data_IF_741729866592
#
_entry.id   IF_741729866592
#
_cell.length_a   1.000
_cell.length_b   1.000
_cell.length_c   1.000
_cell.angle_alpha   90.00
_cell.angle_beta   90.00
_cell.angle_gamma   90.00
#
_symmetry.space_group_name_H-M   'P 1'
#
loop_
_entity.id
_entity.type
_entity.pdbx_description
1 polymer ?
#
# COMPACT_ATOMS: atom_id res chain seq x y z
N UNK A 1 54.45 -24.78 -13.94
CA UNK A 1 53.75 -23.22 -14.01
C UNK A 1 53.17 -23.03 -15.95
N UNK A 2 52.37 -22.87 -15.74
CA UNK A 2 51.79 -22.19 -17.16
C UNK A 2 50.74 -21.66 -17.69
N UNK A 3 50.88 -20.31 -17.35
CA UNK A 3 49.91 -19.16 -17.46
C UNK A 3 48.75 -18.99 -18.50
N UNK A 4 47.79 -18.92 -17.89
CA UNK A 4 46.43 -18.45 -19.19
C UNK A 4 46.98 -17.03 -19.29
N UNK A 5 46.59 -17.24 -21.01
CA UNK A 5 46.47 -16.08 -21.54
C UNK A 5 45.47 -16.27 -22.11
N UNK A 6 44.40 -15.29 -21.51
CA UNK A 6 43.56 -14.45 -22.30
C UNK A 6 43.84 -13.20 -22.12
N UNK A 7 43.44 -12.32 -23.35
CA UNK A 7 43.37 -10.90 -22.90
C UNK A 7 41.91 -10.42 -23.11
N UNK A 8 41.59 -9.07 -22.06
CA UNK A 8 40.68 -8.90 -21.26
C UNK A 8 40.48 -7.95 -23.01
N UNK A 9 39.25 -7.89 -23.81
CA UNK A 9 38.64 -6.89 -24.48
C UNK A 9 37.72 -6.42 -24.17
N UNK A 10 38.16 -5.41 -22.99
CA UNK A 10 36.72 -4.07 -22.79
C UNK A 10 37.04 -3.20 -23.81
N UNK A 11 35.92 -3.66 -24.49
CA UNK A 11 35.40 -2.35 -25.49
C UNK A 11 34.38 -1.70 -25.19
N UNK A 12 34.80 -0.56 -24.68
CA UNK A 12 34.08 0.34 -23.99
C UNK A 12 32.29 0.77 -24.30
N UNK A 13 31.55 0.60 -23.83
CA UNK A 13 30.41 1.49 -24.75
C UNK A 13 30.04 2.92 -24.84
N UNK A 14 29.96 3.33 -26.23
CA UNK A 14 29.66 4.34 -26.85
C UNK A 14 28.41 5.48 -26.15
N UNK A 15 29.12 5.80 -24.63
CA UNK A 15 27.76 6.54 -24.37
C UNK A 15 27.52 7.19 -25.69
N UNK A 16 26.45 7.08 -26.15
CA UNK A 16 25.62 8.42 -27.01
C UNK A 16 24.82 9.26 -26.20
N UNK A 17 25.30 10.11 -25.33
CA UNK A 17 24.75 11.25 -24.80
C UNK A 17 23.70 11.54 -25.62
N UNK A 18 22.20 11.14 -25.63
CA UNK A 18 20.78 11.84 -25.93
C UNK A 18 20.89 13.18 -24.74
N UNK A 19 21.44 14.01 -25.04
CA UNK A 19 20.80 15.42 -24.56
C UNK A 19 19.17 15.86 -24.62
N UNK A 20 18.66 15.06 -23.99
CA UNK A 20 17.26 15.55 -23.75
C UNK A 20 16.65 16.90 -23.11
N UNK A 21 17.36 17.71 -23.72
CA UNK A 21 17.22 18.94 -23.40
C UNK A 21 15.79 19.78 -24.33
N UNK A 22 14.74 19.90 -23.88
CA UNK A 22 13.23 20.34 -24.05
C UNK A 22 12.18 19.60 -24.99
N UNK A 23 11.21 20.15 -24.18
CA UNK A 23 10.25 20.19 -24.45
C UNK A 23 8.75 19.80 -23.43
N UNK A 24 9.26 20.45 -21.77
CA UNK A 24 8.32 20.48 -20.88
C UNK A 24 7.12 21.97 -20.89
N UNK A 25 7.90 23.00 -21.70
CA UNK A 25 7.01 24.36 -21.71
C UNK A 25 6.13 24.55 -22.24
N UNK A 26 5.68 23.66 -23.02
CA UNK A 26 4.04 23.45 -24.00
C UNK A 26 3.46 23.04 -23.54
N UNK A 27 3.22 21.88 -22.56
CA UNK A 27 2.05 21.36 -22.15
C UNK A 27 1.54 22.07 -20.67
N UNK A 28 2.46 22.78 -20.35
CA UNK A 28 1.69 23.47 -19.03
C UNK A 28 1.14 25.41 -19.52
N UNK A 29 1.41 25.65 -20.73
CA UNK A 29 0.80 26.64 -20.96
C UNK A 29 -0.67 26.33 -21.96
N UNK A 30 -0.93 24.79 -22.31
CA UNK A 30 -1.93 24.25 -22.72
C UNK A 30 -2.66 24.37 -21.55
N UNK A 31 -3.04 24.20 -20.60
CA UNK A 31 -3.26 23.17 -19.97
C UNK A 31 -4.26 25.26 -18.91
N UNK A 32 -3.23 26.19 -19.00
CA UNK A 32 -3.59 27.08 -18.69
C UNK A 32 -4.42 27.44 -19.75
N UNK A 33 -4.74 27.94 -20.68
CA UNK A 33 -6.11 28.27 -21.42
C UNK A 33 -6.91 27.54 -21.41
N UNK A 34 -7.01 26.45 -21.37
CA UNK A 34 -8.38 25.49 -21.23
C UNK A 34 -8.51 25.56 -19.72
N UNK A 35 -7.96 25.71 -18.31
CA UNK A 35 -9.12 26.28 -17.21
C UNK A 35 -9.11 27.69 -17.44
N UNK A 36 -8.81 28.86 -18.55
CA UNK A 36 -9.06 29.86 -18.53
C UNK A 36 -10.68 29.98 -19.14
N UNK A 37 -10.77 29.59 -20.16
CA UNK A 37 -11.91 29.16 -21.23
C UNK A 37 -12.83 28.46 -20.63
N UNK A 38 -12.41 27.11 -19.45
CA UNK A 38 -13.48 26.73 -18.26
C UNK A 38 -14.42 27.69 -17.42
N UNK A 39 -13.90 28.74 -16.65
CA UNK A 39 -13.98 29.44 -16.14
C UNK A 39 -15.34 30.15 -16.74
N UNK A 40 -14.87 30.78 -17.95
CA UNK A 40 -15.62 31.89 -19.26
C UNK A 40 -16.79 30.60 -19.28
N UNK A 41 -16.68 29.21 -19.53
CA UNK A 41 -17.59 28.83 -19.68
C UNK A 41 -18.84 28.54 -18.68
N UNK A 42 -18.67 28.28 -17.66
CA UNK A 42 -19.61 28.17 -16.46
C UNK A 42 -19.73 29.73 -15.71
N UNK A 43 -19.54 30.61 -16.44
CA UNK A 43 -19.27 32.20 -16.42
C UNK A 43 -19.60 32.32 -14.48
N UNK A 44 -18.71 32.08 -14.49
CA UNK A 44 -17.67 32.47 -13.11
C UNK A 44 -16.62 32.90 -13.01
N UNK A 45 -16.16 33.83 -12.13
CA UNK A 45 -14.99 34.75 -11.99
C UNK A 45 -13.69 33.57 -11.58
N UNK A 46 -12.45 33.78 -12.15
CA UNK A 46 -11.28 32.58 -12.70
C UNK A 46 -10.53 32.60 -11.09
N UNK A 47 -11.53 33.31 -9.88
CA UNK A 47 -10.57 33.14 -8.77
C UNK A 47 -11.65 32.45 -7.99
N UNK A 48 -12.85 31.94 -8.54
CA UNK A 48 -14.05 31.51 -7.36
C UNK A 48 -13.82 30.75 -6.33
N UNK A 49 -14.70 30.29 -5.43
CA UNK A 49 -14.52 29.06 -4.54
C UNK A 49 -15.19 27.67 -5.36
N UNK A 50 -14.85 26.63 -4.91
CA UNK A 50 -15.15 25.36 -5.25
C UNK A 50 -16.48 25.43 -5.04
N UNK A 51 -17.78 26.18 -4.23
CA UNK A 51 -18.52 26.24 -3.94
C UNK A 51 -19.68 26.62 -4.95
N UNK A 52 -18.70 27.47 -5.24
CA UNK A 52 -19.65 28.65 -6.35
C UNK A 52 -19.37 28.53 -8.12
N UNK A 53 -18.84 27.37 -7.89
CA UNK A 53 -18.15 26.54 -9.44
C UNK A 53 -19.44 25.39 -9.37
N UNK A 54 -19.61 24.76 -8.20
CA UNK A 54 -20.66 23.74 -7.97
C UNK A 54 -22.01 23.97 -8.43
N UNK A 55 -22.55 25.54 -7.68
CA UNK A 55 -23.60 26.18 -8.02
C UNK A 55 -23.81 26.34 -9.25
N UNK A 56 -23.21 26.69 -9.92
CA UNK A 56 -23.52 27.73 -11.32
C UNK A 56 -23.01 26.39 -12.34
N UNK A 57 -22.76 25.20 -12.04
CA UNK A 57 -22.51 23.85 -12.69
C UNK A 57 -24.13 23.04 -12.86
N UNK A 58 -24.51 23.59 -11.50
CA UNK A 58 -26.15 22.90 -10.85
C UNK A 58 -26.82 23.49 -11.88
N UNK A 59 -27.03 25.08 -11.88
CA UNK A 59 -27.68 26.17 -12.65
C UNK A 59 -27.65 25.83 -14.13
N UNK A 60 -26.49 25.72 -14.24
CA UNK A 60 -26.81 24.91 -16.26
C UNK A 60 -27.04 23.92 -16.25
N UNK A 61 -26.33 22.67 -15.73
CA UNK A 61 -26.80 21.54 -15.94
C UNK A 61 -28.32 21.67 -15.87
N UNK A 62 -29.48 22.00 -15.10
CA UNK A 62 -30.67 22.00 -14.96
C UNK A 62 -31.12 23.21 -16.39
N UNK A 63 -30.85 23.37 -16.76
CA UNK A 63 -30.86 24.35 -18.04
C UNK A 63 -30.83 23.57 -19.26
N UNK A 64 -29.09 22.92 -19.07
CA UNK A 64 -28.90 22.30 -20.19
C UNK A 64 -29.18 20.85 -20.57
N UNK A 65 -29.64 19.75 -19.57
CA UNK A 65 -29.71 18.50 -19.52
C UNK A 65 -30.92 18.13 -20.75
N UNK A 66 -30.71 17.39 -21.68
CA UNK A 66 -31.36 16.81 -22.68
C UNK A 66 -32.84 16.28 -22.18
N UNK A 67 -32.78 16.14 -21.03
CA UNK A 67 -34.30 15.46 -20.37
C UNK A 67 -34.87 16.88 -19.52
N UNK A 68 -34.55 18.08 -19.74
CA UNK A 68 -34.92 18.96 -19.08
C UNK A 68 -36.06 19.75 -20.15
N UNK A 69 -37.30 19.77 -19.61
CA UNK A 69 -38.05 20.25 -20.14
C UNK A 69 -38.04 22.50 -20.93
N UNK A 70 -36.79 21.98 -21.01
CA UNK A 70 -36.34 23.76 -21.42
C UNK A 70 -36.57 23.56 -22.95
N UNK A 71 -37.07 25.17 -23.49
CA UNK A 71 -36.06 25.62 -24.97
C UNK A 71 -35.05 25.50 -25.04
N UNK A 72 -34.05 25.59 -24.04
CA UNK A 72 -32.66 25.69 -24.17
C UNK A 72 -31.71 24.29 -24.20
N UNK A 73 -32.47 23.20 -23.87
CA UNK A 73 -32.08 22.18 -23.84
C UNK A 73 -31.01 21.30 -25.01
N UNK A 74 -29.83 21.38 -24.36
CA UNK A 74 -28.81 21.32 -25.33
C UNK A 74 -27.78 20.26 -24.90
N UNK A 75 -27.67 18.55 -25.91
CA UNK A 75 -26.60 17.78 -25.42
C UNK A 75 -25.35 18.03 -25.45
N UNK A 76 -24.61 19.03 -26.68
CA UNK A 76 -23.70 19.58 -26.90
C UNK A 76 -22.81 20.30 -25.58
N UNK A 77 -24.14 21.52 -25.25
CA UNK A 77 -23.63 22.40 -24.29
C UNK A 77 -23.16 21.91 -22.96
N UNK A 78 -24.20 20.60 -22.67
CA UNK A 78 -24.36 20.06 -21.59
C UNK A 78 -22.75 19.26 -21.30
N UNK A 79 -22.11 18.49 -21.97
CA UNK A 79 -21.13 18.03 -22.58
C UNK A 79 -20.13 19.35 -22.48
N UNK A 80 -20.27 20.39 -22.58
CA UNK A 80 -19.19 21.05 -22.71
C UNK A 80 -18.94 21.73 -21.27
N UNK A 81 -19.96 21.75 -20.47
CA UNK A 81 -19.98 22.24 -19.24
C UNK A 81 -20.00 21.26 -18.21
N UNK A 82 -19.75 20.04 -18.47
CA UNK A 82 -19.54 18.85 -17.60
C UNK A 82 -18.08 18.61 -17.91
N UNK A 83 -17.45 18.69 -19.32
CA UNK A 83 -16.15 18.86 -19.21
C UNK A 83 -15.18 19.95 -18.58
N UNK A 84 -15.56 21.19 -18.54
CA UNK A 84 -15.15 22.71 -17.94
C UNK A 84 -15.33 22.25 -16.17
N UNK A 85 -16.53 21.84 -15.90
CA UNK A 85 -16.66 21.41 -14.29
C UNK A 85 -15.32 20.35 -13.76
N UNK A 86 -15.47 19.21 -14.92
CA UNK A 86 -14.00 18.22 -14.60
C UNK A 86 -12.86 19.19 -14.35
N UNK A 87 -12.76 19.45 -15.39
CA UNK A 87 -11.18 20.43 -15.51
C UNK A 87 -10.91 21.16 -14.42
N UNK A 88 -11.84 21.73 -14.15
CA UNK A 88 -11.69 23.20 -12.68
C UNK A 88 -11.76 22.14 -11.28
N UNK A 89 -12.36 21.02 -10.90
CA UNK A 89 -12.62 20.08 -9.75
C UNK A 89 -11.30 19.58 -9.64
N UNK A 90 -10.49 19.11 -11.10
CA UNK A 90 -8.85 18.50 -10.97
C UNK A 90 -7.98 19.52 -10.32
N UNK A 91 -7.96 20.30 -11.08
CA UNK A 91 -7.10 21.77 -10.75
C UNK A 91 -7.18 22.33 -9.55
N UNK A 92 -8.51 22.43 -9.12
CA UNK A 92 -8.49 23.00 -7.74
C UNK A 92 -8.04 21.45 -6.42
N UNK A 93 -8.34 20.65 -6.77
CA UNK A 93 -7.98 19.39 -6.22
C UNK A 93 -6.21 19.12 -6.47
N UNK A 94 -5.63 20.07 -7.53
CA UNK A 94 -3.91 19.58 -7.18
C UNK A 94 -3.14 20.93 -6.71
N UNK A 95 -4.38 22.04 -6.73
CA UNK A 95 -3.55 23.26 -6.18
C UNK A 95 -3.78 22.90 -4.36
N UNK A 96 -5.23 22.19 -3.88
CA UNK A 96 -4.97 21.79 -2.61
C UNK A 96 -3.65 20.71 -2.16
N UNK A 97 -3.29 20.09 -3.11
CA UNK A 97 -1.83 19.64 -2.42
C UNK A 97 -1.01 20.08 -2.57
N UNK A 98 -0.74 21.32 -2.78
CA UNK A 98 0.06 21.77 -2.84
C UNK A 98 0.52 22.66 -0.98
N UNK A 99 -0.86 23.15 -0.24
CA UNK A 99 -0.88 23.77 0.79
C UNK A 99 -1.79 22.99 1.75
N UNK A 100 -1.04 21.51 2.36
CA UNK A 100 -1.40 21.52 3.65
C UNK A 100 -0.54 20.38 3.03
N UNK A 101 0.86 20.75 3.86
CA UNK A 101 2.09 19.46 4.42
C UNK A 101 1.06 19.72 5.53
N UNK A 102 0.51 18.25 6.09
CA UNK A 102 -0.15 18.22 7.68
C UNK A 102 1.36 17.29 8.02
N UNK A 103 1.53 18.40 8.65
CA UNK A 103 2.62 17.80 10.05
C UNK A 103 2.33 17.46 10.63
N UNK A 104 1.70 15.97 10.31
CA UNK A 104 1.56 14.92 11.77
C UNK A 104 1.98 15.45 12.60
N UNK A 105 1.74 16.11 13.47
CA UNK A 105 2.23 16.55 15.14
C UNK A 105 1.86 14.97 15.82
N UNK A 106 2.46 14.03 15.48
CA UNK A 106 2.40 12.72 15.80
C UNK A 106 2.46 13.24 17.53
N UNK A 107 1.77 13.08 18.17
CA UNK A 107 1.52 13.79 19.42
C UNK A 107 1.55 12.28 20.31
N UNK A 108 2.47 11.23 19.50
CA UNK A 108 2.70 10.00 20.02
C UNK A 108 3.82 10.38 21.37
N UNK A 109 3.82 10.51 22.43
CA UNK A 109 4.65 10.31 23.49
C UNK A 109 4.85 8.68 23.15
N UNK A 110 6.04 8.35 22.26
CA UNK A 110 6.33 6.83 22.15
C UNK A 110 7.08 6.80 23.80
N UNK A 111 6.30 5.44 24.60
CA UNK A 111 6.52 5.64 25.66
C UNK A 111 7.99 5.24 25.88
N UNK A 112 8.80 6.79 26.71
CA UNK A 112 9.97 6.59 26.40
C UNK A 112 10.62 5.38 27.27
N UNK A 113 10.37 4.43 27.06
CA UNK A 113 11.64 3.36 28.01
C UNK A 113 12.70 3.61 27.61
N UNK A 114 13.20 4.54 26.76
CA UNK A 114 14.56 4.87 26.42
C UNK A 114 14.92 5.45 28.28
N UNK A 115 14.87 4.62 29.24
CA UNK A 115 15.72 5.34 30.46
C UNK A 115 17.18 5.41 30.22
N UNK A 116 17.60 6.78 30.20
CA UNK A 116 18.60 6.89 29.91
C UNK A 116 19.41 6.71 31.10
N UNK A 117 20.61 6.29 31.28
CA UNK A 117 21.35 6.24 32.51
C UNK A 117 21.79 7.46 33.01
N UNK A 118 20.87 7.83 33.61
CA UNK A 118 21.16 9.17 34.37
C UNK A 118 21.84 8.33 35.82
N UNK A 119 22.82 8.40 36.16
CA UNK A 119 23.89 8.11 37.39
C UNK A 119 23.27 8.84 38.25
N UNK A 120 21.96 8.78 38.64
CA UNK A 120 21.15 9.60 39.54
C UNK A 120 22.59 11.03 39.80
N UNK A 121 23.26 11.59 39.57
CA UNK A 121 24.12 12.68 39.67
C UNK A 121 25.12 12.34 40.34
N UNK A 122 25.48 10.49 40.80
CA UNK A 122 26.86 10.04 41.05
C UNK A 122 28.50 10.48 40.08
N UNK A 123 29.05 10.34 40.88
CA UNK A 123 30.30 10.82 40.26
C UNK A 123 30.60 12.20 39.64
N UNK A 124 32.18 12.48 39.57
CA UNK A 124 32.58 13.39 39.23
C UNK A 124 33.60 12.91 37.82
N UNK A 125 34.40 13.69 37.13
CA UNK A 125 34.75 13.39 35.56
C UNK A 125 34.46 13.28 35.09
N UNK A 126 35.29 12.85 33.78
CA UNK A 126 34.74 12.11 32.25
C UNK A 126 33.76 11.60 32.21
N UNK A 127 33.26 11.05 31.21
CA UNK A 127 31.77 9.65 31.30
C UNK A 127 31.86 8.70 31.65
N UNK A 128 33.44 8.00 30.84
CA UNK A 128 33.78 7.04 31.44
C UNK A 128 33.60 7.00 32.53
N UNK A 129 34.49 7.76 34.09
CA UNK A 129 35.08 7.98 34.96
C UNK A 129 34.06 7.66 35.90
N UNK A 130 32.65 8.35 35.38
CA UNK A 130 31.24 8.26 35.95
C UNK A 130 30.44 7.27 36.00
N UNK A 131 30.56 6.25 34.81
CA UNK A 131 29.87 5.46 34.44
C UNK A 131 30.77 3.96 35.67
N UNK A 132 31.86 3.89 35.49
CA UNK A 132 32.76 3.05 36.30
C UNK A 132 32.76 3.59 37.43
N UNK A 133 32.14 4.60 38.32
CA UNK A 133 31.42 4.93 39.88
C UNK A 133 29.82 4.52 39.54
N UNK A 134 29.19 5.18 38.98
CA UNK A 134 27.85 4.10 38.91
C UNK A 134 27.79 2.80 39.31
N UNK A 135 28.82 2.39 38.10
CA UNK A 135 28.71 0.65 38.28
C UNK A 135 29.12 0.18 39.37
N UNK A 136 29.89 0.87 40.17
CA UNK A 136 30.44 0.40 41.76
C UNK A 136 28.86 0.62 42.38
N UNK A 137 28.71 2.07 42.70
CA UNK A 137 27.41 2.18 43.45
C UNK A 137 26.37 1.49 43.52
N UNK A 138 26.23 0.80 42.58
CA UNK A 138 25.26 0.04 41.82
C UNK A 138 25.06 -1.35 42.19
N UNK A 139 26.95 -1.87 42.07
CA UNK A 139 26.85 -3.06 43.01
C UNK A 139 26.96 -2.77 44.66
N UNK A 140 26.91 -2.23 45.00
CA UNK A 140 27.48 -1.85 46.47
C UNK A 140 25.68 -1.46 46.78
N UNK A 141 24.94 -0.93 46.25
CA UNK A 141 23.29 -1.27 46.71
C UNK A 141 22.75 -2.27 46.47
N UNK A 142 23.02 -3.07 45.36
CA UNK A 142 22.42 -4.49 44.86
C UNK A 142 23.23 -5.03 46.44
N UNK A 143 24.49 -5.47 46.72
CA UNK A 143 25.05 -5.98 48.12
C UNK A 143 24.40 -5.67 49.34
N UNK A 144 23.81 -4.55 49.63
CA UNK A 144 23.01 -3.43 50.35
C UNK A 144 21.73 -4.19 50.64
N UNK A 145 20.90 -3.88 49.40
CA UNK A 145 19.69 -4.41 49.03
C UNK A 145 19.49 -6.49 49.31
N UNK A 146 20.20 -7.45 49.21
CA UNK A 146 20.75 -8.06 49.02
C UNK A 146 20.83 -8.76 50.43
N UNK A 147 21.63 -8.04 51.93
CA UNK A 147 21.82 -7.83 53.23
C UNK A 147 20.88 -7.82 53.64
N UNK A 148 19.82 -6.46 53.54
CA UNK A 148 18.40 -6.07 53.84
C UNK A 148 17.66 -7.05 53.94
N UNK A 149 17.05 -8.09 52.64
CA UNK A 149 16.25 -8.79 52.43
C UNK A 149 16.98 -10.21 53.44
N UNK A 150 18.31 -10.61 53.54
CA UNK A 150 18.97 -11.60 54.27
C UNK A 150 18.21 -11.56 56.06
N UNK A 151 18.79 -10.37 56.23
CA UNK A 151 18.03 -9.53 57.87
C UNK A 151 16.60 -9.54 58.27
N UNK A 152 16.20 -9.17 57.13
CA UNK A 152 14.50 -9.01 56.94
C UNK A 152 13.99 -11.13 57.21
N UNK A 153 14.75 -11.16 55.96
CA UNK A 153 14.08 -12.99 55.86
C UNK A 153 15.04 -13.56 57.53
N UNK A 154 15.45 -13.44 58.28
CA UNK A 154 16.02 -13.96 59.37
C UNK A 154 15.45 -13.20 60.80
N UNK A 155 15.06 -12.13 60.31
CA UNK A 155 13.93 -11.33 61.79
C UNK A 155 12.54 -12.10 61.39
N UNK A 156 11.95 -12.48 60.22
CA UNK A 156 10.92 -12.92 59.60
C UNK A 156 11.05 -14.28 60.23
N UNK A 157 12.16 -15.26 60.33
CA UNK A 157 11.93 -16.54 61.18
C UNK A 157 11.70 -16.43 62.24
N UNK A 158 12.58 -16.01 63.17
CA UNK A 158 13.04 -15.37 64.52
C UNK A 158 11.42 -15.43 65.34
N UNK A 159 10.64 -13.91 64.36
CA UNK A 159 9.10 -13.86 64.46
C UNK A 159 8.12 -14.67 64.14
N UNK A 160 8.32 -16.23 64.11
CA UNK A 160 7.24 -17.49 63.54
C UNK A 160 6.57 -17.66 64.87
N UNK A 161 7.01 -16.99 65.87
CA UNK A 161 5.62 -17.01 66.66
C UNK A 161 4.72 -15.69 66.94
N UNK A 162 4.88 -14.76 66.44
CA UNK A 162 3.95 -14.19 66.24
C UNK A 162 3.58 -13.73 64.59
N UNK A 163 2.17 -13.99 64.11
CA UNK A 163 1.75 -13.72 63.36
C UNK A 163 2.46 -13.01 61.96
N UNK A 164 2.48 -13.80 61.11
CA UNK A 164 2.75 -13.87 59.63
C UNK A 164 1.81 -12.34 59.11
N UNK A 165 2.29 -11.05 59.39
CA UNK A 165 1.16 -10.12 58.93
C UNK A 165 1.69 -10.35 57.20
N UNK A 166 0.86 -10.39 56.69
CA UNK A 166 0.98 -10.12 54.76
C UNK A 166 2.22 -9.29 54.12
N UNK A 167 3.15 -9.28 53.82
CA UNK A 167 3.99 -8.21 53.00
C UNK A 167 3.18 -7.47 52.61
N UNK A 168 3.29 -6.22 52.88
CA UNK A 168 2.38 -5.08 52.04
C UNK A 168 2.43 -4.96 50.69
N UNK A 169 1.18 -5.24 50.11
CA UNK A 169 0.78 -5.71 48.58
C UNK A 169 1.80 -4.29 48.30
N UNK A 170 2.19 -3.38 46.96
CA UNK A 170 1.76 -2.26 46.84
C UNK A 170 1.12 -1.84 46.48
N UNK A 171 0.30 -1.21 46.98
CA UNK A 171 -1.64 -0.62 46.48
C UNK A 171 -1.38 0.09 45.33
N UNK A 172 -0.27 0.00 44.57
CA UNK A 172 -0.74 0.69 43.23
C UNK A 172 -2.32 0.84 42.38
N UNK A 173 -2.99 1.66 43.22
CA UNK A 173 -4.67 1.78 43.11
C UNK A 173 -4.59 2.14 41.57
N UNK A 174 -4.64 1.49 40.68
CA UNK A 174 -5.13 1.75 39.49
C UNK A 174 -7.02 1.47 38.89
N UNK A 175 -7.55 1.84 37.85
CA UNK A 175 -8.19 1.96 37.31
C UNK A 175 -9.08 0.66 36.56
N UNK A 176 -8.14 -0.74 36.52
CA UNK A 176 -8.34 -1.56 35.77
C UNK A 176 -7.96 -3.14 36.90
N UNK A 177 -9.25 -3.41 36.91
CA UNK A 177 -9.40 -4.61 37.48
C UNK A 177 -9.25 -5.76 37.07
N UNK A 178 -9.12 -5.78 35.59
CA UNK A 178 -8.87 -6.84 34.85
C UNK A 178 -7.48 -6.94 34.19
N UNK A 179 -6.48 -6.44 34.40
CA UNK A 179 -5.13 -6.05 33.72
C UNK A 179 -4.37 -6.79 35.08
N UNK A 180 -5.09 -6.54 36.73
CA UNK A 180 -4.40 -6.86 37.80
C UNK A 180 -4.83 -8.40 38.26
N UNK A 181 -5.91 -8.74 37.20
CA UNK A 181 -6.49 -10.60 37.26
C UNK A 181 -5.53 -11.41 36.68
N UNK A 182 -5.48 -10.59 35.22
CA UNK A 182 -4.44 -10.73 34.56
C UNK A 182 -3.00 -11.44 34.47
N UNK A 183 -2.26 -10.27 35.62
CA UNK A 183 -1.08 -9.86 35.91
C UNK A 183 -1.27 -11.53 37.45
N UNK A 184 -1.86 -11.37 37.81
CA UNK A 184 -1.75 -12.55 39.09
C UNK A 184 -1.77 -13.88 38.74
N UNK A 185 -3.19 -14.08 37.42
CA UNK A 185 -3.11 -15.42 37.02
C UNK A 185 -1.56 -15.60 36.22
N UNK A 186 -0.50 -14.61 35.29
CA UNK A 186 0.30 -15.03 34.73
C UNK A 186 1.14 -15.35 35.95
N UNK A 187 1.55 -14.62 37.01
CA UNK A 187 2.37 -14.80 38.13
C UNK A 187 2.05 -16.33 38.54
N UNK A 188 1.30 -16.31 38.89
CA UNK A 188 0.89 -17.94 39.52
C UNK A 188 0.81 -19.16 38.43
N UNK A 189 0.98 -18.89 37.18
CA UNK A 189 0.96 -19.78 36.13
C UNK A 189 2.63 -19.77 35.79
N UNK A 190 3.25 -18.71 35.85
CA UNK A 190 5.39 -18.77 35.59
C UNK A 190 5.38 -19.66 37.58
N UNK A 191 4.73 -19.20 38.92
CA UNK A 191 5.31 -19.89 39.63
C UNK A 191 4.74 -21.64 39.78
N UNK A 192 4.25 -21.69 39.05
CA UNK A 192 3.74 -23.17 38.88
C UNK A 192 4.70 -23.93 37.42
N UNK A 193 5.41 -23.12 36.80
CA UNK A 193 5.94 -23.36 35.78
C UNK A 193 5.50 -24.18 34.37
N UNK A 194 4.30 -23.62 34.25
CA UNK A 194 3.21 -23.98 33.32
C UNK A 194 4.05 -23.04 31.75
N UNK A 195 4.61 -22.14 31.95
CA UNK A 195 5.58 -21.89 30.58
C UNK A 195 6.72 -23.03 30.76
N UNK A 196 7.59 -23.55 31.22
CA UNK A 196 8.23 -24.32 31.08
C UNK A 196 8.38 -25.47 30.04
N UNK A 197 7.23 -26.09 29.44
CA UNK A 197 7.04 -27.31 28.46
C UNK A 197 6.02 -26.99 27.45
N UNK A 198 5.92 -25.70 27.01
CA UNK A 198 5.18 -25.02 25.74
C UNK A 198 5.60 -25.83 24.67
N UNK A 199 4.94 -25.97 23.78
CA UNK A 199 5.16 -26.41 22.14
C UNK A 199 5.58 -25.42 21.65
N UNK A 200 7.04 -25.44 21.42
CA UNK A 200 7.55 -24.51 20.65
C UNK A 200 8.91 -23.87 21.67
N UNK A 201 9.00 -23.76 22.93
CA UNK A 201 10.10 -22.96 23.93
C UNK A 201 11.47 -23.58 23.17
N UNK A 202 12.13 -22.47 22.70
CA UNK A 202 13.50 -22.54 22.38
C UNK A 202 13.39 -23.15 20.89
N UNK A 203 12.90 -23.33 20.21
CA UNK A 203 12.70 -23.07 18.91
C UNK A 203 12.49 -21.84 18.08
N UNK A 204 13.55 -21.96 17.00
CA UNK A 204 13.59 -20.47 16.14
C UNK A 204 12.19 -19.88 15.98
N UNK A 205 11.77 -19.11 15.71
CA UNK A 205 9.96 -18.73 14.97
C UNK A 205 10.23 -19.46 14.01
N UNK A 206 9.06 -20.02 13.66
CA UNK A 206 8.79 -20.81 12.29
C UNK A 206 8.96 -19.08 11.39
N UNK A 207 10.10 -19.31 10.52
CA UNK A 207 9.59 -17.81 9.08
C UNK A 207 8.06 -18.30 8.73
N UNK A 208 7.35 -17.31 9.21
CA UNK A 208 6.37 -16.68 8.74
C UNK A 208 7.06 -16.14 7.24
N UNK A 209 6.89 -16.32 6.57
CA UNK A 209 7.25 -15.96 5.09
C UNK A 209 6.62 -14.37 4.76
N UNK A 210 6.27 -13.21 6.27
CA UNK A 210 5.81 -12.14 6.00
C UNK A 210 6.68 -11.10 5.94
N UNK A 211 6.42 -10.85 4.24
CA UNK A 211 7.05 -9.30 4.03
C UNK A 211 7.27 -8.77 4.90
N UNK A 212 8.05 -8.18 5.48
CA UNK A 212 8.19 -7.08 6.60
C UNK A 212 7.80 -6.24 5.79
N UNK A 213 7.10 -5.59 4.68
CA UNK A 213 7.02 -4.83 3.73
C UNK A 213 5.38 -4.46 3.62
N UNK A 214 4.62 -5.13 4.23
CA UNK A 214 3.86 -6.29 3.92
C UNK A 214 3.00 -5.77 5.01
N UNK A 215 1.90 -4.47 5.41
CA UNK A 215 1.25 -4.36 6.37
C UNK A 215 0.34 -5.58 6.97
N UNK A 216 -0.22 -5.93 8.24
CA UNK A 216 -0.78 -7.05 9.05
C UNK A 216 -1.84 -7.42 8.15
N UNK A 217 -2.38 -6.36 7.85
CA UNK A 217 -3.84 -6.84 7.36
C UNK A 217 -3.67 -7.30 5.94
N UNK A 218 -2.87 -7.07 5.34
CA UNK A 218 -2.67 -7.42 3.71
C UNK A 218 -1.75 -8.64 3.70
N UNK A 219 -1.41 -8.81 4.83
CA UNK A 219 -0.65 -9.96 4.92
C UNK A 219 -1.85 -11.38 5.16
N UNK A 220 -2.45 -10.99 6.35
CA UNK A 220 -3.13 -11.55 6.40
C UNK A 220 -4.93 -12.16 5.66
N UNK A 221 -5.27 -11.04 4.77
CA UNK A 221 -6.14 -11.29 3.43
C UNK A 221 -5.23 -12.00 2.38
N UNK A 222 -3.89 -12.06 2.18
CA UNK A 222 -3.97 -12.52 1.06
C UNK A 222 -3.51 -14.05 1.45
N UNK A 223 -2.79 -14.62 3.04
CA UNK A 223 -2.91 -15.59 3.63
C UNK A 223 -4.10 -16.57 3.81
N UNK A 224 -5.77 -15.62 3.51
CA UNK A 224 -6.70 -16.02 3.47
C UNK A 224 -7.37 -16.68 2.14
N UNK A 225 -6.91 -15.60 1.10
CA UNK A 225 -7.09 -16.12 -0.12
C UNK A 225 -6.25 -17.34 -0.49
N UNK A 226 -5.11 -17.89 -0.43
CA UNK A 226 -4.19 -18.76 -0.40
C UNK A 226 -5.02 -20.06 0.08
N UNK A 227 -5.16 -20.09 1.55
CA UNK A 227 -5.85 -21.13 2.17
C UNK A 227 -7.24 -21.26 1.40
N UNK A 228 -8.17 -20.49 0.62
CA UNK A 228 -8.63 -20.92 0.25
C UNK A 228 -8.56 -20.73 -1.24
N UNK A 229 -7.62 -20.87 -1.59
CA UNK A 229 -7.11 -21.51 -3.31
C UNK A 229 -8.00 -20.08 -4.14
N UNK A 230 -7.86 -19.22 -3.49
CA UNK A 230 -8.38 -17.86 -4.19
C UNK A 230 -7.06 -16.93 -4.87
N UNK A 231 -6.92 -16.81 -6.49
CA UNK A 231 -5.85 -16.07 -7.04
C UNK A 231 -6.40 -14.83 -7.37
N UNK A 232 -5.86 -13.41 -6.91
CA UNK A 232 -6.49 -12.31 -7.38
C UNK A 232 -6.08 -12.76 -9.18
N UNK A 233 -7.39 -12.16 -10.02
CA UNK A 233 -7.13 -11.96 -11.86
C UNK A 233 -5.92 -11.66 -11.89
N UNK A 234 -5.30 -10.12 -11.84
CA UNK A 234 -3.55 -10.08 -12.32
C UNK A 234 -3.01 -11.20 -11.86
N UNK A 235 -2.74 -11.69 -10.96
CA UNK A 235 -1.39 -13.17 -10.56
C UNK A 235 -2.11 -14.20 -11.83
N UNK A 236 -3.56 -14.23 -12.20
CA UNK A 236 -3.75 -15.60 -13.03
C UNK A 236 -3.58 -15.11 -14.36
N UNK A 237 -4.06 -13.17 -15.02
CA UNK A 237 -3.45 -13.13 -15.96
C UNK A 237 -1.73 -13.52 -16.52
N UNK A 238 -1.25 -12.68 -15.64
CA UNK A 238 0.36 -12.94 -15.74
C UNK A 238 1.02 -14.23 -15.40
N UNK A 239 0.37 -15.22 -14.91
CA UNK A 239 0.52 -16.91 -15.33
C UNK A 239 0.44 -17.26 -16.73
N UNK A 240 -0.91 -16.77 -17.10
CA UNK A 240 -1.41 -16.98 -18.60
C UNK A 240 0.01 -16.55 -19.49
N UNK A 241 -0.24 -14.66 -19.50
CA UNK A 241 1.09 -14.71 -20.43
C UNK A 241 2.50 -15.07 -20.26
N UNK A 242 2.43 -15.23 -18.87
CA UNK A 242 4.11 -16.38 -18.89
C UNK A 242 4.15 -17.53 -19.64
N UNK A 243 2.82 -18.44 -19.49
CA UNK A 243 2.72 -19.46 -20.34
C UNK A 243 2.68 -19.21 -21.99
N UNK A 244 1.88 -18.51 -22.68
CA UNK A 244 2.01 -18.04 -23.84
C UNK A 244 3.38 -17.60 -24.59
N UNK A 245 3.94 -16.74 -23.34
CA UNK A 245 5.70 -16.57 -23.60
C UNK A 245 6.15 -18.13 -23.92
N UNK A 246 5.76 -18.59 -23.20
CA UNK A 246 6.78 -20.16 -22.75
C UNK A 246 6.02 -21.30 -24.43
N UNK A 247 5.13 -21.10 -24.81
CA UNK A 247 4.48 -21.55 -25.83
C UNK A 247 5.03 -20.57 -27.38
N UNK A 248 5.53 -19.29 -27.29
CA UNK A 248 5.83 -18.74 -28.46
C UNK A 248 7.17 -19.20 -28.48
N UNK A 249 8.18 -18.98 -27.37
CA UNK A 249 9.44 -19.50 -27.44
C UNK A 249 9.43 -20.95 -27.86
N UNK A 250 8.75 -21.76 -27.78
CA UNK A 250 8.48 -23.08 -27.89
C UNK A 250 8.28 -23.14 -29.80
N UNK A 251 7.77 -22.23 -30.17
CA UNK A 251 7.15 -22.17 -31.85
C UNK A 251 8.59 -22.01 -32.80
N UNK A 252 9.38 -20.65 -32.06
CA UNK A 252 10.30 -19.86 -32.70
C UNK A 252 11.36 -21.00 -32.35
N UNK A 253 11.24 -21.74 -31.37
CA UNK A 253 12.75 -22.98 -31.12
C UNK A 253 12.21 -24.46 -32.45
N UNK A 254 10.88 -24.49 -32.82
CA UNK A 254 10.68 -25.74 -33.80
C UNK A 254 10.71 -25.17 -35.13
N UNK A 255 10.54 -23.64 -35.12
CA UNK A 255 11.09 -23.21 -36.66
C UNK A 255 12.19 -22.81 -36.89
N UNK A 256 12.89 -22.92 -35.98
CA UNK A 256 14.47 -23.19 -35.84
C UNK A 256 15.14 -23.91 -36.29
N UNK A 257 14.22 -24.98 -36.07
CA UNK A 257 14.80 -26.47 -35.96
C UNK A 257 15.15 -26.71 -37.80
N UNK A 258 14.49 -26.31 -38.47
CA UNK A 258 14.23 -26.71 -39.89
C UNK A 258 15.14 -25.19 -40.64
N UNK A 259 15.45 -24.62 -39.70
CA UNK A 259 16.64 -23.48 -40.93
C UNK A 259 18.27 -24.04 -40.68
N UNK A 260 19.36 -23.95 -41.27
CA UNK A 260 20.53 -24.13 -41.69
C UNK A 260 20.83 -23.38 -40.48
N UNK A 261 22.69 -23.70 -40.48
CA UNK A 261 23.28 -22.63 -39.76
C UNK A 261 23.54 -21.27 -40.21
N UNK A 262 23.57 -20.21 -39.40
CA UNK A 262 23.96 -19.25 -39.41
C UNK A 262 25.39 -18.88 -39.91
N UNK A 263 25.28 -18.18 -41.39
CA UNK A 263 24.43 -16.87 -41.81
C UNK A 263 23.91 -17.93 -42.55
N UNK A 264 22.58 -17.21 -42.36
CA UNK A 264 20.57 -17.89 -43.22
C UNK A 264 20.60 -17.28 -44.73
N UNK A 265 20.02 -18.89 -45.32
CA UNK A 265 20.04 -18.47 -46.96
C UNK A 265 19.06 -17.31 -47.03
N UNK A 266 18.45 -16.73 -48.52
CA UNK A 266 17.89 -15.29 -48.12
C UNK A 266 16.36 -16.55 -48.44
N UNK A 267 15.97 -17.58 -48.97
CA UNK A 267 14.56 -18.03 -48.84
C UNK A 267 14.30 -18.69 -46.98
N UNK A 268 15.25 -18.82 -46.70
CA UNK A 268 15.18 -19.53 -45.33
C UNK A 268 14.85 -17.70 -44.57
N UNK A 269 15.28 -16.70 -44.74
CA UNK A 269 15.14 -15.35 -43.98
C UNK A 269 13.88 -14.98 -44.21
N UNK A 270 13.45 -15.40 -46.24
CA UNK A 270 11.91 -14.55 -46.44
C UNK A 270 10.74 -15.75 -45.57
N UNK A 271 11.40 -16.88 -45.18
CA UNK A 271 10.21 -17.74 -44.89
C UNK A 271 9.92 -17.55 -43.21
N UNK A 272 10.92 -17.14 -42.41
CA UNK A 272 10.97 -16.43 -41.20
C UNK A 272 10.07 -15.26 -40.67
N UNK A 273 10.83 -14.17 -42.10
CA UNK A 273 9.54 -13.25 -42.15
C UNK A 273 8.07 -13.05 -42.46
N UNK A 274 7.88 -14.08 -43.02
CA UNK A 274 6.43 -14.31 -43.13
C UNK A 274 5.80 -15.08 -42.01
N UNK A 275 6.74 -15.98 -41.19
CA UNK A 275 6.05 -16.56 -39.92
C UNK A 275 5.86 -15.43 -38.68
N UNK A 276 6.87 -14.82 -38.75
CA UNK A 276 6.60 -13.20 -37.63
C UNK A 276 5.09 -12.30 -38.00
N UNK A 277 5.33 -11.99 -39.34
CA UNK A 277 4.08 -11.48 -40.19
C UNK A 277 2.83 -12.26 -40.01
N UNK A 278 2.69 -13.34 -40.16
CA UNK A 278 1.50 -14.18 -40.00
C UNK A 278 1.11 -13.87 -37.64
N UNK A 279 2.02 -14.30 -37.40
CA UNK A 279 1.70 -13.86 -35.72
C UNK A 279 1.04 -12.32 -35.86
N UNK A 280 1.93 -11.46 -36.35
CA UNK A 280 1.54 -10.06 -35.90
C UNK A 280 0.01 -9.69 -36.30
N UNK A 281 -0.26 -10.48 -37.41
CA UNK A 281 -1.76 -10.28 -38.58
C UNK A 281 -3.25 -10.94 -37.57
N UNK A 282 -2.43 -12.16 -36.24
CA UNK A 282 -3.13 -13.30 -35.54
C UNK A 282 -3.32 -11.52 -34.24
N UNK A 283 -2.14 -11.58 -33.44
CA UNK A 283 -1.99 -10.54 -32.70
C UNK A 283 -3.45 -9.47 -32.84
N UNK A 284 -3.35 -8.53 -33.82
CA UNK A 284 -3.63 -7.56 -34.55
C UNK A 284 -5.36 -8.38 -34.67
N UNK A 285 -6.05 -9.20 -34.76
CA UNK A 285 -7.03 -9.69 -34.83
C UNK A 285 -7.87 -10.05 -33.32
N UNK A 286 -6.69 -10.54 -32.50
CA UNK A 286 -7.54 -10.67 -31.23
C UNK A 286 -7.58 -9.78 -30.70
N UNK A 287 -6.94 -8.36 -30.88
CA UNK A 287 -6.81 -7.46 -30.31
C UNK A 287 -8.48 -6.78 -30.66
N UNK A 288 -8.84 -6.94 -31.86
CA UNK A 288 -10.12 -6.69 -32.49
C UNK A 288 -11.45 -7.16 -31.67
N UNK A 289 -11.03 -8.30 -31.46
CA UNK A 289 -12.31 -9.49 -31.19
C UNK A 289 -12.60 -8.82 -29.23
N UNK A 290 -11.08 -8.93 -28.70
CA UNK A 290 -11.90 -7.87 -27.19
C UNK A 290 -11.95 -6.58 -26.91
N UNK A 291 -12.25 -5.93 -28.04
CA UNK A 291 -12.89 -4.66 -28.59
C UNK A 291 -14.22 -4.49 -28.78
N UNK A 292 -14.25 -5.47 -29.50
CA UNK A 292 -16.02 -5.60 -29.75
C UNK A 292 -16.53 -6.68 -28.60
N UNK A 293 -16.03 -7.39 -27.53
CA UNK A 293 -16.74 -8.12 -26.61
C UNK A 293 -16.90 -6.88 -25.70
N UNK A 294 -16.40 -5.85 -25.56
CA UNK A 294 -16.33 -4.98 -24.00
C UNK A 294 -17.60 -4.09 -24.66
N UNK A 295 -17.67 -3.90 -26.01
CA UNK A 295 -18.71 -2.67 -26.94
C UNK A 295 -19.98 -3.40 -26.50
N UNK A 296 -20.33 -5.02 -26.89
CA UNK A 296 -21.21 -6.04 -26.47
C UNK A 296 -21.87 -5.78 -25.11
N UNK A 297 -20.87 -6.03 -23.72
CA UNK A 297 -20.90 -6.04 -22.45
C UNK A 297 -21.65 -4.57 -22.24
N UNK A 298 -21.12 -3.77 -22.75
CA UNK A 298 -21.64 -2.59 -22.46
C UNK A 298 -23.17 -1.88 -22.86
N UNK A 299 -23.17 -2.55 -24.24
CA UNK A 299 -24.82 -2.67 -24.87
C UNK A 299 -25.58 -3.20 -23.80
N UNK A 300 -25.27 -4.45 -23.20
CA UNK A 300 -26.11 -5.59 -22.60
C UNK A 300 -26.62 -4.94 -21.32
N UNK A 301 -25.64 -4.11 -20.37
CA UNK A 301 -25.91 -3.44 -19.05
C UNK A 301 -26.49 -2.50 -19.84
N UNK A 302 -26.79 -1.23 -20.62
CA UNK A 302 -27.61 -0.59 -20.97
C UNK A 302 -29.02 -0.70 -20.74
N UNK A 303 -29.32 -1.93 -22.23
CA UNK A 303 -30.18 -2.74 -22.35
C UNK A 303 -30.94 -3.27 -21.10
N UNK A 304 -30.19 -4.01 -20.05
CA UNK A 304 -30.77 -4.75 -18.82
C UNK A 304 -30.98 -3.14 -17.87
N UNK A 305 -30.37 -2.14 -17.87
CA UNK A 305 -30.61 -1.02 -17.20
C UNK A 305 -31.97 -0.23 -17.29
N UNK A 306 -32.08 0.09 -19.24
CA UNK A 306 -33.23 0.78 -19.57
C UNK A 306 -34.48 -0.21 -19.59
N UNK A 307 -34.60 -1.00 -19.50
CA UNK A 307 -35.42 -2.54 -18.92
C UNK A 307 -35.72 -2.37 -17.17
N UNK A 308 -34.81 -2.06 -16.80
CA UNK A 308 -34.30 -1.71 -15.30
C UNK A 308 -35.88 -0.64 -14.70
N UNK A 309 -35.27 0.12 -15.48
CA UNK A 309 -35.66 1.82 -15.42
C UNK A 309 -37.37 1.97 -16.11
N UNK A 310 -37.20 1.45 -17.31
CA UNK A 310 -38.97 0.34 -17.60
C UNK A 310 -39.79 0.57 -17.28
N UNK A 311 -39.45 -0.94 -16.22
CA UNK A 311 -40.35 -1.63 -15.31
C UNK A 311 -40.70 -0.77 -13.81
N UNK A 312 -39.75 0.46 -13.56
CA UNK A 312 -40.34 1.86 -12.42
C UNK A 312 -41.89 2.11 -12.71
N UNK A 313 -41.41 2.35 -14.01
CA UNK A 313 -42.76 3.66 -14.55
C UNK A 313 -44.40 3.40 -14.74
N UNK A 314 -44.80 1.42 -14.48
CA UNK A 314 -46.22 1.24 -14.38
C UNK A 314 -46.09 0.62 -13.45
N UNK A 315 -46.34 0.93 -12.17
CA UNK A 315 -46.84 0.44 -10.59
C UNK A 315 -47.55 1.48 -10.52
N UNK A 316 -47.54 2.79 -10.20
CA UNK A 316 -48.66 3.97 -10.20
C UNK A 316 -50.05 3.94 -10.57
N UNK A 317 -50.54 2.82 -11.21
CA UNK A 317 -51.59 3.32 -11.73
C UNK A 317 -52.71 1.30 -11.73
N UNK A 318 -52.89 1.28 -9.93
CA UNK A 318 -53.84 0.21 -10.05
C UNK A 318 -54.06 0.05 -8.19
N UNK A 319 -53.82 1.54 -7.76
CA UNK A 319 -54.89 1.02 -6.01
C UNK A 319 -55.71 2.59 -6.04
N UNK A 320 -57.13 2.63 -6.19
CA UNK A 320 -58.03 3.43 -6.46
C UNK A 320 -59.56 3.12 -7.08
N UNK A 321 -59.47 2.10 -6.54
CA UNK A 321 -61.35 1.79 -6.68
C UNK A 321 -61.66 1.46 -5.32
#
# INVERSE_FOLDING_TARGET
MRKSIYPIICSKPACLEFRTTLQIKTLTTVNKKQIEESYKLLDVPKNSSQDVIKKAFLDLAKKYHPDAKSPDADINKFVAVENAFRILSKHNATNTKEVEKIIYDIKHTAPQHRQFLSFDGIGYGTPSQRQKQYAQVRAQRAAINVMEHRTAKAVASEKTLMKKEPLKKHDIKTKYGFERLVEDLIQESMSKGEFENLSGKGKPLKDQNSNPYVDFTTHKLNEVLINNGFTPEWITMSKEIDQDIELLKEEIRNDRKYLGPYPLNEEDAKNIQHSVDRDQTEEAKSQKVVLQESDDIIGIFFKVLGELLSFRGNEKKKIGN
#
